data_IF_684174141457
#
_entry.id   IF_684174141457
#
_cell.length_a   1.000
_cell.length_b   1.000
_cell.length_c   1.000
_cell.angle_alpha   90.00
_cell.angle_beta   90.00
_cell.angle_gamma   90.00
#
_symmetry.space_group_name_H-M   'P 1'
#
loop_
_entity.id
_entity.type
_entity.pdbx_description
1 polymer ?
#
# COMPACT_ATOMS: atom_id res chain seq x y z
N UNK A 1 -43.26 -31.65 46.27
CA UNK A 1 -42.63 -33.27 46.25
C UNK A 1 -43.33 -33.98 45.01
N UNK A 2 -42.50 -34.60 44.74
CA UNK A 2 -41.83 -35.73 45.04
C UNK A 2 -43.11 -37.15 45.01
N UNK A 3 -43.31 -38.47 44.25
CA UNK A 3 -42.34 -38.86 43.26
C UNK A 3 -42.75 -39.41 42.50
N UNK A 4 -41.99 -40.07 40.87
CA UNK A 4 -40.69 -40.42 40.99
C UNK A 4 -40.35 -41.51 40.20
N UNK A 5 -39.75 -41.86 39.23
CA UNK A 5 -39.35 -43.15 38.51
C UNK A 5 -38.52 -43.16 37.32
N UNK A 6 -37.23 -44.00 37.39
CA UNK A 6 -36.34 -44.71 36.66
C UNK A 6 -36.01 -45.80 35.66
N UNK A 7 -35.80 -45.53 34.89
CA UNK A 7 -35.01 -46.64 34.17
C UNK A 7 -33.99 -46.80 33.80
N UNK A 8 -33.07 -47.39 33.70
CA UNK A 8 -31.51 -47.40 33.43
C UNK A 8 -31.37 -47.39 32.17
N UNK A 9 -29.95 -47.19 32.03
CA UNK A 9 -29.34 -46.91 30.54
C UNK A 9 -28.49 -48.02 30.62
N UNK A 10 -28.04 -48.80 29.30
CA UNK A 10 -27.22 -49.51 29.13
C UNK A 10 -26.55 -49.23 27.68
N UNK A 11 -25.28 -49.42 27.57
CA UNK A 11 -24.23 -48.64 26.88
C UNK A 11 -24.66 -50.10 25.28
N UNK A 12 -23.79 -49.83 24.16
CA UNK A 12 -23.53 -50.54 23.31
C UNK A 12 -22.70 -49.39 21.98
N UNK A 13 -21.46 -50.21 22.30
CA UNK A 13 -20.23 -50.00 21.04
C UNK A 13 -20.42 -49.42 20.14
N UNK A 14 -19.07 -48.35 20.55
CA UNK A 14 -18.38 -47.78 19.04
C UNK A 14 -17.20 -48.89 18.49
N UNK A 15 -17.63 -48.79 17.37
CA UNK A 15 -16.40 -49.61 16.54
C UNK A 15 -16.37 -49.73 15.13
N UNK A 16 -15.39 -49.15 14.35
CA UNK A 16 -14.86 -49.57 13.02
C UNK A 16 -15.33 -49.32 11.85
N UNK A 17 -15.62 -48.53 10.78
CA UNK A 17 -15.79 -47.96 9.76
C UNK A 17 -15.28 -47.21 8.69
N UNK A 18 -13.85 -47.03 8.64
CA UNK A 18 -12.95 -45.51 8.14
C UNK A 18 -12.30 -45.99 7.02
N UNK A 19 -12.61 -46.78 6.42
CA UNK A 19 -11.76 -46.47 4.65
C UNK A 19 -12.25 -45.74 3.94
N UNK A 20 -13.96 -45.84 4.02
CA UNK A 20 -15.07 -45.25 2.67
C UNK A 20 -14.81 -43.76 2.61
N UNK A 21 -14.89 -42.99 3.74
CA UNK A 21 -14.64 -41.71 3.71
C UNK A 21 -13.51 -40.75 2.64
N UNK A 22 -12.25 -41.44 2.93
CA UNK A 22 -10.76 -41.33 2.66
C UNK A 22 -10.77 -41.20 0.57
N UNK A 23 -11.65 -42.24 0.03
CA UNK A 23 -12.00 -42.33 -0.85
C UNK A 23 -12.48 -41.67 -1.74
N UNK A 24 -14.03 -41.29 -1.17
CA UNK A 24 -14.79 -40.43 -1.62
C UNK A 24 -14.77 -39.18 -1.46
N UNK A 25 -13.41 -38.70 -0.73
CA UNK A 25 -12.75 -37.20 -0.87
C UNK A 25 -11.58 -37.07 -1.94
N UNK A 26 -11.12 -38.29 -2.07
CA UNK A 26 -10.16 -38.10 -2.83
C UNK A 26 -10.92 -37.82 -4.50
N UNK A 27 -12.12 -38.61 -4.54
CA UNK A 27 -13.15 -38.56 -5.90
C UNK A 27 -13.20 -37.43 -5.81
N UNK A 28 -14.06 -36.90 -4.93
CA UNK A 28 -14.26 -35.38 -5.13
C UNK A 28 -13.70 -34.71 -5.70
N UNK A 29 -12.53 -34.36 -5.05
CA UNK A 29 -11.11 -33.46 -4.90
C UNK A 29 -11.25 -33.76 -6.86
N UNK A 30 -10.89 -34.79 -7.20
CA UNK A 30 -10.46 -35.29 -8.61
C UNK A 30 -11.42 -34.67 -9.86
N UNK A 31 -12.91 -34.02 -9.22
CA UNK A 31 -13.63 -33.88 -9.91
C UNK A 31 -14.24 -32.48 -10.08
N UNK A 32 -13.50 -31.76 -8.98
CA UNK A 32 -14.18 -30.33 -9.31
C UNK A 32 -12.72 -29.40 -9.56
N UNK A 33 -12.45 -29.77 -10.79
CA UNK A 33 -11.00 -29.27 -11.18
C UNK A 33 -11.35 -27.47 -11.43
N UNK A 34 -11.07 -26.55 -10.82
CA UNK A 34 -11.10 -25.19 -11.41
C UNK A 34 -11.65 -24.49 -12.08
N UNK A 35 -13.22 -24.31 -11.33
CA UNK A 35 -14.48 -23.47 -12.70
C UNK A 35 -13.98 -22.34 -12.14
N UNK A 36 -12.82 -21.32 -13.19
CA UNK A 36 -12.84 -20.04 -13.30
C UNK A 36 -14.09 -19.75 -14.30
N UNK A 37 -15.06 -19.11 -13.51
CA UNK A 37 -16.23 -18.20 -14.49
C UNK A 37 -15.94 -16.95 -14.86
N UNK A 38 -15.85 -16.73 -16.17
CA UNK A 38 -15.39 -15.51 -16.58
C UNK A 38 -16.69 -15.13 -17.05
N UNK A 39 -17.27 -13.61 -17.37
CA UNK A 39 -18.16 -13.31 -17.43
C UNK A 39 -18.64 -14.03 -19.04
N UNK A 40 -19.93 -14.49 -19.38
CA UNK A 40 -20.07 -14.21 -20.85
C UNK A 40 -21.05 -12.87 -20.82
N UNK A 41 -20.34 -12.31 -22.16
CA UNK A 41 -21.40 -11.29 -22.08
C UNK A 41 -22.35 -11.51 -23.38
N UNK A 42 -23.83 -11.36 -23.15
CA UNK A 42 -24.76 -11.64 -23.72
C UNK A 42 -24.53 -10.39 -25.18
N UNK A 43 -23.77 -11.07 -25.97
CA UNK A 43 -24.44 -9.97 -27.21
C UNK A 43 -25.60 -9.98 -28.28
N UNK A 44 -26.89 -9.71 -27.34
CA UNK A 44 -28.31 -9.43 -27.81
C UNK A 44 -28.65 -8.26 -26.81
N UNK A 45 -29.03 -6.87 -27.47
CA UNK A 45 -29.58 -6.41 -27.56
C UNK A 45 -30.12 -5.22 -28.01
N UNK A 46 -30.98 -5.00 -28.69
CA UNK A 46 -31.77 -3.96 -30.16
C UNK A 46 -31.56 -2.52 -29.68
N UNK A 47 -31.01 -2.42 -30.91
CA UNK A 47 -30.59 -0.77 -31.38
C UNK A 47 -32.24 -0.21 -32.13
N UNK A 48 -32.44 0.53 -31.38
CA UNK A 48 -33.72 1.59 -32.04
C UNK A 48 -34.29 2.75 -31.08
N UNK A 49 -34.33 3.59 -31.72
CA UNK A 49 -35.03 4.68 -31.41
C UNK A 49 -34.67 5.79 -30.40
N UNK A 50 -33.83 6.40 -30.37
CA UNK A 50 -34.56 7.91 -29.59
C UNK A 50 -33.26 9.10 -30.10
N UNK A 51 -33.50 9.64 -31.40
CA UNK A 51 -34.35 11.04 -30.93
C UNK A 51 -33.33 12.56 -30.31
N UNK A 52 -32.65 13.03 -31.41
CA UNK A 52 -31.32 14.20 -31.20
C UNK A 52 -32.11 15.63 -30.20
N UNK A 53 -30.96 16.01 -30.07
CA UNK A 53 -30.93 17.66 -29.10
C UNK A 53 -29.57 17.84 -29.20
N UNK A 54 -29.26 19.04 -29.83
CA UNK A 54 -27.77 19.46 -30.01
C UNK A 54 -26.92 20.76 -29.11
N UNK A 55 -25.94 20.32 -28.14
CA UNK A 55 -25.82 21.46 -27.26
C UNK A 55 -24.77 22.49 -28.39
N UNK A 56 -24.62 23.44 -27.75
CA UNK A 56 -23.80 24.18 -28.35
C UNK A 56 -22.08 24.10 -27.81
N UNK A 57 -21.24 24.11 -29.11
CA UNK A 57 -19.85 24.46 -28.98
C UNK A 57 -19.07 25.58 -28.99
N UNK A 58 -18.89 25.56 -27.47
CA UNK A 58 -17.93 26.72 -26.64
C UNK A 58 -16.51 26.87 -26.98
N UNK A 59 -16.16 27.69 -28.69
CA UNK A 59 -14.67 27.90 -28.74
C UNK A 59 -14.36 29.32 -27.79
N UNK A 60 -13.26 29.14 -27.26
CA UNK A 60 -12.40 30.28 -27.11
C UNK A 60 -12.30 31.22 -27.87
N UNK A 61 -11.97 32.38 -27.76
CA UNK A 61 -11.58 33.52 -28.76
C UNK A 61 -10.22 33.47 -29.32
N UNK A 62 -10.04 33.59 -30.34
CA UNK A 62 -8.66 34.23 -31.28
C UNK A 62 -7.64 35.66 -30.16
N UNK A 63 -6.64 35.46 -29.74
CA UNK A 63 -6.06 36.61 -29.58
C UNK A 63 -5.51 37.44 -30.75
N UNK A 64 -5.44 38.55 -30.88
CA UNK A 64 -4.86 39.43 -32.21
C UNK A 64 -3.57 39.44 -32.26
N UNK A 65 -2.72 39.52 -33.25
CA UNK A 65 -1.52 40.16 -33.11
C UNK A 65 -1.82 41.58 -33.78
N UNK A 66 -0.77 42.29 -32.96
CA UNK A 66 -0.33 43.87 -33.49
C UNK A 66 1.18 43.95 -33.17
N UNK A 67 2.04 45.23 -33.45
CA UNK A 67 3.19 45.03 -34.22
C UNK A 67 4.32 45.87 -33.57
N UNK A 68 5.29 46.10 -34.05
CA UNK A 68 6.46 47.05 -33.81
C UNK A 68 7.23 47.58 -32.27
N UNK A 69 8.81 47.82 -32.49
CA UNK A 69 9.11 48.53 -31.55
C UNK A 69 9.89 47.39 -31.10
N UNK A 70 11.84 47.29 -30.66
CA UNK A 70 12.40 47.98 -31.38
C UNK A 70 13.34 48.90 -30.84
N UNK A 71 14.47 48.39 -30.16
CA UNK A 71 15.47 49.22 -29.69
C UNK A 71 16.77 48.13 -29.01
N UNK A 72 18.15 48.24 -29.32
CA UNK A 72 19.19 47.52 -29.06
C UNK A 72 19.80 46.87 -27.62
N UNK A 73 20.19 45.70 -27.64
CA UNK A 73 20.89 45.20 -26.79
C UNK A 73 22.27 45.45 -26.75
N UNK A 74 22.67 45.70 -25.21
CA UNK A 74 24.17 46.06 -24.93
C UNK A 74 24.94 44.54 -24.96
N UNK A 75 26.16 44.34 -25.27
CA UNK A 75 27.24 43.12 -25.20
C UNK A 75 27.27 42.80 -23.96
N UNK A 76 27.42 41.43 -23.70
CA UNK A 76 27.78 41.14 -22.05
C UNK A 76 29.68 40.83 -22.12
N UNK A 77 30.20 41.76 -21.12
CA UNK A 77 31.85 41.82 -21.20
C UNK A 77 32.53 41.01 -20.57
N UNK A 78 33.32 40.10 -20.60
CA UNK A 78 33.71 38.57 -19.80
C UNK A 78 34.39 39.55 -18.69
N UNK A 79 34.41 38.86 -17.42
CA UNK A 79 35.41 39.09 -16.24
C UNK A 79 36.26 38.18 -15.89
N UNK A 80 37.86 38.10 -15.87
CA UNK A 80 37.79 36.66 -15.02
C UNK A 80 38.24 36.78 -13.25
N UNK A 81 38.14 35.88 -12.80
CA UNK A 81 38.04 36.24 -11.26
C UNK A 81 39.74 35.98 -11.35
N UNK A 82 40.18 36.80 -9.99
CA UNK A 82 41.47 36.80 -9.62
C UNK A 82 42.11 37.28 -8.36
N UNK A 83 42.32 36.36 -7.03
CA UNK A 83 43.12 36.44 -5.84
C UNK A 83 42.51 37.71 -5.00
N UNK A 84 42.35 36.67 -3.72
CA UNK A 84 42.89 37.13 -2.66
C UNK A 84 42.62 38.21 -2.06
N UNK A 85 42.06 37.86 -0.68
CA UNK A 85 42.20 38.67 0.44
C UNK A 85 41.61 37.83 1.57
N UNK A 86 42.67 37.00 2.80
CA UNK A 86 42.52 37.52 3.82
C UNK A 86 42.04 37.97 4.74
N UNK A 87 41.54 37.33 5.38
CA UNK A 87 40.26 37.75 6.67
C UNK A 87 41.18 37.36 7.88
N UNK A 88 41.54 38.37 8.92
CA UNK A 88 42.56 38.83 9.91
C UNK A 88 40.98 37.77 11.36
N UNK A 89 41.68 37.30 12.05
CA UNK A 89 41.12 36.70 13.40
C UNK A 89 40.73 37.77 14.35
N UNK A 90 39.43 37.50 14.95
CA UNK A 90 38.85 38.12 15.87
C UNK A 90 38.65 37.15 17.02
N UNK A 91 39.82 37.05 17.94
CA UNK A 91 39.64 35.94 19.08
C UNK A 91 39.21 37.11 20.57
N UNK A 92 37.98 36.72 20.74
CA UNK A 92 37.57 37.17 22.25
C UNK A 92 37.41 36.56 23.18
N UNK A 93 38.67 37.23 24.28
CA UNK A 93 38.81 36.35 25.18
C UNK A 93 37.83 37.27 26.19
N UNK A 94 37.32 35.94 26.95
CA UNK A 94 36.65 36.96 28.60
C UNK A 94 37.68 36.44 29.50
N UNK A 95 37.84 37.53 30.76
CA UNK A 95 38.68 37.08 31.63
C UNK A 95 38.23 36.63 32.84
N UNK A 96 38.95 35.56 33.63
CA UNK A 96 38.97 35.32 34.86
C UNK A 96 38.30 35.84 35.74
N UNK A 97 38.05 35.92 36.93
CA UNK A 97 38.41 36.79 38.11
C UNK A 97 37.78 35.83 39.54
N UNK A 98 38.11 35.61 40.95
CA UNK A 98 37.55 34.52 41.82
C UNK A 98 36.99 35.39 42.60
N UNK A 99 36.11 34.12 43.26
CA UNK A 99 35.90 34.40 44.96
C UNK A 99 35.80 33.25 45.68
N UNK A 100 36.20 33.22 46.95
CA UNK A 100 36.60 32.29 47.93
C UNK A 100 35.26 31.85 48.75
N UNK A 101 36.18 30.29 49.20
CA UNK A 101 35.47 29.65 50.93
C UNK A 101 33.89 30.30 51.11
N UNK A 102 33.60 28.86 51.79
CA UNK A 102 32.31 28.62 52.32
C UNK A 102 32.49 27.44 52.78
N UNK A 103 33.00 26.89 54.14
CA UNK A 103 32.65 25.34 54.83
C UNK A 103 31.87 25.17 55.25
N UNK A 104 31.57 23.62 55.24
CA UNK A 104 30.38 23.35 55.89
C UNK A 104 30.30 21.83 55.94
N UNK A 105 30.28 21.36 57.12
CA UNK A 105 29.68 19.61 56.85
C UNK A 105 29.46 18.92 56.02
N UNK A 106 30.20 17.51 56.13
CA UNK A 106 29.85 16.41 55.54
C UNK A 106 28.45 15.44 56.18
N UNK A 107 27.68 14.26 55.50
CA UNK A 107 27.16 13.70 55.82
C UNK A 107 27.53 12.63 56.68
N UNK A 108 26.77 12.01 57.95
CA UNK A 108 27.73 10.77 58.82
C UNK A 108 27.73 9.43 57.88
N UNK A 109 28.46 8.30 58.37
CA UNK A 109 28.25 7.42 57.86
C UNK A 109 27.42 6.20 57.60
N UNK A 110 26.91 5.65 56.89
CA UNK A 110 25.54 4.66 56.95
C UNK A 110 26.14 3.14 57.61
N UNK A 111 24.82 2.67 58.70
CA UNK A 111 24.99 1.59 59.50
C UNK A 111 24.56 0.31 58.00
N UNK A 112 25.06 -0.30 58.07
CA UNK A 112 24.74 -1.84 56.82
C UNK A 112 23.93 -2.23 57.29
N UNK A 113 22.84 -2.77 56.66
CA UNK A 113 21.79 -2.70 56.46
C UNK A 113 21.94 -5.13 57.26
N UNK A 114 20.89 -5.72 57.35
CA UNK A 114 21.25 -7.14 56.94
C UNK A 114 20.61 -7.29 55.68
N UNK A 115 20.81 -8.73 54.96
CA UNK A 115 20.20 -8.82 53.46
C UNK A 115 18.98 -9.38 53.59
N UNK A 116 18.20 -8.73 52.92
CA UNK A 116 16.73 -9.48 53.31
C UNK A 116 16.61 -10.78 52.21
N UNK A 117 16.14 -11.75 52.07
CA UNK A 117 16.03 -12.97 51.34
C UNK A 117 14.84 -12.36 50.04
N UNK A 118 15.49 -11.49 49.01
CA UNK A 118 14.57 -11.66 47.93
C UNK A 118 14.23 -12.74 47.69
N UNK A 119 12.80 -13.01 47.63
CA UNK A 119 12.21 -13.83 47.19
C UNK A 119 11.66 -13.90 45.45
N UNK A 120 11.95 -14.36 44.82
CA UNK A 120 11.66 -14.12 43.10
C UNK A 120 10.10 -14.30 42.51
N UNK A 121 10.10 -12.78 41.89
CA UNK A 121 8.88 -12.69 41.52
C UNK A 121 8.41 -14.21 40.32
N UNK A 122 7.08 -14.13 40.52
CA UNK A 122 6.75 -15.53 39.65
C UNK A 122 7.00 -14.48 38.60
N UNK A 123 7.03 -14.81 37.02
CA UNK A 123 6.73 -14.33 35.89
C UNK A 123 5.48 -14.29 35.35
N UNK A 124 5.40 -12.90 34.83
CA UNK A 124 3.83 -12.42 34.58
C UNK A 124 3.84 -13.64 33.46
N UNK A 125 2.63 -14.24 33.65
CA UNK A 125 1.72 -14.81 32.01
C UNK A 125 1.44 -14.22 30.71
N UNK A 126 3.00 -14.31 29.93
CA UNK A 126 1.66 -13.71 28.52
C UNK A 126 0.79 -14.11 28.59
N UNK A 127 -0.29 -13.18 28.06
CA UNK A 127 -1.53 -13.46 27.69
C UNK A 127 -0.91 -13.89 26.35
N UNK A 128 -2.47 -14.71 26.11
CA UNK A 128 -2.22 -15.77 24.55
C UNK A 128 -2.86 -14.73 23.67
N UNK A 129 -2.00 -14.87 22.07
CA UNK A 129 -2.16 -14.27 21.34
C UNK A 129 -3.55 -14.89 20.86
N UNK A 130 -4.42 -13.27 20.43
CA UNK A 130 -5.68 -13.33 20.00
C UNK A 130 -6.05 -14.55 18.94
N UNK A 131 -7.39 -15.20 19.11
CA UNK A 131 -7.58 -16.27 18.08
C UNK A 131 -7.66 -15.64 16.21
N UNK A 132 -7.04 -16.62 15.76
CA UNK A 132 -6.53 -15.68 14.13
C UNK A 132 -9.00 -16.08 13.52
N UNK A 133 -9.57 -15.18 13.75
CA UNK A 133 -10.82 -15.34 13.12
C UNK A 133 -10.46 -15.35 11.81
N UNK A 134 -11.93 -16.33 11.22
CA UNK A 134 -11.83 -16.82 10.00
C UNK A 134 -12.45 -15.59 9.34
N UNK A 135 -12.64 -15.62 7.73
CA UNK A 135 -12.95 -14.45 6.96
C UNK A 135 -14.22 -14.36 6.64
N UNK A 136 -15.08 -13.25 7.30
CA UNK A 136 -16.36 -13.37 7.44
C UNK A 136 -17.27 -13.23 6.07
N UNK A 137 -18.23 -13.48 5.49
CA UNK A 137 -18.74 -12.62 4.08
C UNK A 137 -19.63 -11.33 4.17
N UNK A 138 -19.25 -11.25 5.21
CA UNK A 138 -19.79 -9.55 5.86
C UNK A 138 -19.19 -8.34 4.60
N UNK A 139 -17.33 -9.16 5.20
CA UNK A 139 -16.03 -8.38 5.33
C UNK A 139 -15.93 -8.08 3.94
N UNK A 140 -15.88 -8.57 3.12
CA UNK A 140 -15.78 -8.72 1.49
C UNK A 140 -16.93 -7.62 0.76
N UNK A 141 -18.36 -7.68 1.21
CA UNK A 141 -19.44 -6.96 0.87
C UNK A 141 -19.30 -6.05 1.20
N UNK A 142 -18.51 -5.50 2.26
CA UNK A 142 -18.06 -4.17 2.60
C UNK A 142 -17.06 -3.52 1.47
N UNK A 143 -15.83 -4.08 1.60
CA UNK A 143 -14.89 -4.32 0.72
C UNK A 143 -15.14 -3.54 -0.26
N UNK A 144 -16.15 -4.46 -1.59
CA UNK A 144 -16.85 -4.40 -2.61
C UNK A 144 -17.61 -2.81 -2.40
N UNK A 145 -18.48 -2.27 -1.91
CA UNK A 145 -18.84 -1.38 -1.50
C UNK A 145 -18.31 0.20 -1.58
N UNK A 146 -16.74 -0.15 -1.16
CA UNK A 146 -16.06 0.89 -1.21
C UNK A 146 -15.13 0.85 -2.40
N UNK A 147 -15.21 -0.37 -3.16
CA UNK A 147 -14.48 -0.27 -4.24
C UNK A 147 -15.35 0.06 -5.68
N UNK A 148 -16.72 0.35 -5.35
CA UNK A 148 -18.08 1.20 -6.06
C UNK A 148 -17.17 2.44 -6.86
N UNK A 149 -17.00 3.42 -5.07
CA UNK A 149 -16.79 4.68 -5.60
C UNK A 149 -15.46 5.25 -5.64
N UNK A 150 -14.72 4.42 -5.66
CA UNK A 150 -13.36 4.69 -6.41
C UNK A 150 -13.27 4.27 -8.07
N UNK A 151 -14.05 3.99 -8.30
CA UNK A 151 -14.17 3.47 -9.75
C UNK A 151 -14.25 4.34 -10.96
N UNK A 152 -14.88 5.71 -10.61
CA UNK A 152 -15.62 6.49 -11.68
C UNK A 152 -14.82 7.18 -12.51
N UNK A 153 -13.54 6.70 -12.62
CA UNK A 153 -12.48 7.08 -13.46
C UNK A 153 -11.80 6.27 -14.34
N UNK A 154 -11.96 6.60 -15.59
CA UNK A 154 -10.58 6.58 -16.77
C UNK A 154 -10.89 4.64 -17.63
N UNK A 155 -10.59 5.18 -18.87
CA UNK A 155 -10.52 3.65 -19.84
C UNK A 155 -9.02 4.16 -20.98
N UNK A 156 -8.90 3.69 -21.63
CA UNK A 156 -9.26 2.38 -22.81
C UNK A 156 -8.48 1.72 -23.24
N UNK A 157 -8.76 0.00 -24.30
CA UNK A 157 -8.27 -0.22 -25.24
C UNK A 157 -6.72 -0.85 -25.59
N UNK A 158 -6.99 -2.22 -25.49
CA UNK A 158 -6.34 -3.48 -26.36
C UNK A 158 -5.34 -3.66 -27.79
N UNK A 159 -5.44 -4.87 -27.73
CA UNK A 159 -4.38 -5.62 -28.99
C UNK A 159 -2.79 -6.10 -28.77
N UNK A 160 -2.52 -7.25 -28.78
CA UNK A 160 -2.26 -8.93 -28.32
C UNK A 160 -0.21 -8.59 -28.41
N UNK A 161 0.10 -10.11 -28.19
CA UNK A 161 -0.09 -11.70 -27.80
C UNK A 161 1.26 -12.66 -27.74
N UNK A 162 0.72 -14.19 -26.99
CA UNK A 162 1.84 -15.37 -27.04
C UNK A 162 3.14 -15.85 -26.19
N UNK A 163 2.67 -17.54 -25.99
CA UNK A 163 3.28 -18.34 -25.28
C UNK A 163 4.74 -18.15 -24.61
N UNK A 164 5.14 -20.08 -24.36
CA UNK A 164 6.25 -20.56 -23.52
C UNK A 164 6.17 -20.66 -21.68
N UNK A 165 6.01 -21.68 -21.38
CA UNK A 165 5.86 -22.00 -19.69
C UNK A 165 7.30 -21.76 -19.04
N UNK A 166 7.25 -21.51 -17.88
CA UNK A 166 8.43 -20.77 -17.05
C UNK A 166 9.16 -21.23 -16.24
N UNK A 167 10.93 -21.00 -16.04
CA UNK A 167 11.49 -21.41 -15.16
C UNK A 167 10.59 -20.38 -13.83
N UNK A 168 11.22 -20.95 -12.56
CA UNK A 168 10.78 -20.48 -11.62
C UNK A 168 11.77 -19.39 -11.19
N UNK A 169 11.78 -17.84 -10.62
CA UNK A 169 12.44 -17.39 -10.65
C UNK A 169 13.48 -17.31 -9.17
N UNK A 170 14.55 -17.37 -8.72
CA UNK A 170 14.76 -17.67 -7.23
C UNK A 170 14.67 -16.15 -6.47
N UNK A 171 13.97 -16.38 -5.15
CA UNK A 171 13.37 -15.11 -4.69
C UNK A 171 14.39 -14.50 -3.97
N UNK A 172 15.00 -13.21 -4.49
CA UNK A 172 15.67 -12.25 -4.02
C UNK A 172 16.18 -12.90 -2.44
N UNK A 173 17.06 -12.42 -2.27
CA UNK A 173 18.12 -13.14 -0.49
C UNK A 173 17.31 -12.32 0.36
N UNK A 174 16.86 -10.96 -0.20
CA UNK A 174 15.86 -9.77 0.67
C UNK A 174 14.33 -10.16 0.65
N UNK A 175 14.05 -10.83 -0.58
CA UNK A 175 12.66 -11.82 -0.95
C UNK A 175 12.46 -10.65 -1.73
N UNK A 176 10.56 -10.33 -2.63
CA UNK A 176 10.06 -10.22 -3.36
C UNK A 176 9.82 -8.64 -2.44
N UNK A 177 10.01 -7.56 -3.57
CA UNK A 177 9.24 -6.28 -2.58
C UNK A 177 7.84 -6.16 -2.54
N UNK A 178 7.53 -5.49 -0.79
CA UNK A 178 6.18 -5.90 -0.78
C UNK A 178 5.61 -4.93 -1.35
N UNK A 179 4.35 -5.04 -2.54
CA UNK A 179 3.34 -4.03 -3.06
C UNK A 179 2.23 -3.69 -2.37
N UNK A 180 2.61 -2.44 -1.51
CA UNK A 180 1.44 -2.04 -1.05
C UNK A 180 0.58 -1.61 -2.10
N UNK A 181 -0.60 -1.79 -0.96
CA UNK A 181 -1.96 -1.28 -2.05
C UNK A 181 -2.35 0.02 -1.57
N UNK A 182 -3.83 0.70 -2.80
CA UNK A 182 -3.85 2.37 -2.50
C UNK A 182 -4.72 2.16 -0.69
N UNK A 183 -5.69 0.78 -1.21
CA UNK A 183 -6.84 0.30 0.12
C UNK A 183 -6.78 -1.25 -0.13
N UNK A 184 -7.41 -1.64 1.03
CA UNK A 184 -7.62 -3.16 0.89
C UNK A 184 -8.41 -4.00 0.03
N UNK A 185 -9.31 -3.18 -0.57
CA UNK A 185 -10.01 -3.45 -1.78
C UNK A 185 -9.59 -2.72 -3.37
N UNK A 186 -8.44 -2.81 -3.41
CA UNK A 186 -7.64 -2.15 -4.57
C UNK A 186 -7.85 -3.44 -5.79
N UNK A 187 -7.44 -4.65 -5.48
CA UNK A 187 -7.64 -5.81 -6.03
C UNK A 187 -8.73 -5.97 -6.49
N UNK A 188 -10.07 -5.22 -6.18
CA UNK A 188 -11.15 -5.50 -6.66
C UNK A 188 -11.76 -4.15 -7.62
N UNK A 189 -11.18 -3.00 -8.07
CA UNK A 189 -11.43 -2.30 -9.03
C UNK A 189 -11.76 -2.30 -9.75
N UNK A 190 -11.21 -2.69 -10.41
CA UNK A 190 -11.24 -3.52 -11.67
C UNK A 190 -12.42 -4.33 -12.17
N UNK A 191 -12.61 -5.15 -10.58
CA UNK A 191 -13.49 -6.40 -10.85
C UNK A 191 -14.90 -6.10 -11.07
N UNK A 192 -15.90 -6.45 -11.88
CA UNK A 192 -17.13 -6.96 -11.83
C UNK A 192 -17.94 -6.97 -10.18
N UNK A 193 -18.71 -6.38 -9.61
CA UNK A 193 -19.30 -6.94 -7.99
C UNK A 193 -19.93 -8.01 -8.28
N UNK A 194 -20.58 -8.03 -8.98
CA UNK A 194 -21.64 -9.06 -9.01
C UNK A 194 -20.50 -10.34 -9.13
N UNK A 195 -19.80 -10.20 -10.21
CA UNK A 195 -19.20 -11.68 -10.19
C UNK A 195 -18.03 -11.63 -9.06
N UNK A 196 -17.51 -10.89 -8.46
CA UNK A 196 -16.80 -11.07 -7.25
C UNK A 196 -17.77 -11.47 -6.00
N UNK A 197 -19.32 -11.03 -5.57
CA UNK A 197 -20.31 -11.60 -4.79
C UNK A 197 -20.47 -13.28 -5.15
N UNK A 198 -20.34 -13.31 -6.61
CA UNK A 198 -21.32 -14.60 -7.24
C UNK A 198 -19.88 -15.96 -6.91
N UNK A 199 -18.75 -15.01 -6.62
CA UNK A 199 -17.48 -16.00 -6.27
C UNK A 199 -17.21 -16.05 -4.89
N UNK A 200 -17.30 -15.35 -4.49
CA UNK A 200 -17.49 -15.30 -2.37
C UNK A 200 -18.60 -16.28 -2.33
N UNK A 201 -19.56 -16.32 -2.64
CA UNK A 201 -20.93 -17.25 -2.08
C UNK A 201 -21.03 -18.27 -2.94
N UNK A 202 -20.23 -18.65 -3.80
CA UNK A 202 -20.24 -20.38 -4.69
C UNK A 202 -19.41 -20.84 -4.79
N UNK A 203 -17.88 -20.54 -4.34
CA UNK A 203 -16.87 -20.90 -4.36
C UNK A 203 -16.13 -21.37 -3.14
N UNK A 204 -16.36 -22.55 -2.65
CA UNK A 204 -15.62 -22.76 -1.20
C UNK A 204 -14.43 -22.04 -1.03
N UNK A 205 -13.66 -21.72 -0.33
CA UNK A 205 -12.53 -21.97 0.17
C UNK A 205 -11.43 -23.17 0.10
N UNK A 206 -9.97 -22.36 -0.65
CA UNK A 206 -9.07 -21.44 -0.82
C UNK A 206 -9.49 -21.07 -1.78
N UNK A 207 -9.60 -19.26 -1.78
CA UNK A 207 -9.79 -18.41 -3.11
C UNK A 207 -8.70 -18.00 -3.19
N UNK A 208 -8.04 -17.04 -4.41
CA UNK A 208 -6.98 -16.20 -4.90
C UNK A 208 -6.76 -15.57 -5.44
N UNK A 209 -6.35 -14.18 -5.60
CA UNK A 209 -6.12 -13.20 -6.56
C UNK A 209 -4.88 -13.12 -7.30
N UNK A 210 -4.95 -12.78 -8.39
CA UNK A 210 -3.55 -12.73 -9.32
C UNK A 210 -3.28 -11.86 -10.07
N UNK A 211 -2.66 -10.47 -9.83
CA UNK A 211 -2.24 -9.36 -10.36
C UNK A 211 -1.33 -9.50 -11.32
N UNK A 212 -1.68 -9.67 -12.48
CA UNK A 212 -0.34 -9.71 -13.44
C UNK A 212 -0.01 -9.00 -14.12
N UNK A 213 1.51 -8.89 -14.18
CA UNK A 213 2.43 -7.69 -14.77
C UNK A 213 2.57 -7.47 -15.88
N UNK A 214 2.89 -6.42 -16.51
CA UNK A 214 2.93 -5.96 -17.25
C UNK A 214 1.68 -6.14 -18.42
N UNK A 215 0.78 -7.05 -18.36
CA UNK A 215 -0.57 -7.28 -18.93
C UNK A 215 -1.49 -5.78 -18.71
N UNK A 216 -1.04 -5.26 -20.02
CA UNK A 216 -1.58 -4.00 -20.37
C UNK A 216 -3.15 -4.24 -21.17
N UNK A 217 -4.05 -4.37 -20.38
CA UNK A 217 -5.48 -4.62 -20.57
C UNK A 217 -6.29 -3.43 -21.52
N UNK A 218 -5.79 -2.39 -21.33
CA UNK A 218 -5.62 -1.01 -22.33
C UNK A 218 -4.94 -1.31 -23.65
N UNK A 219 -4.28 -2.78 -24.00
CA UNK A 219 -3.31 -2.91 -25.29
C UNK A 219 -2.93 -4.54 -25.31
N UNK A 220 -4.16 -5.09 -25.02
CA UNK A 220 -4.33 -6.51 -25.08
C UNK A 220 -5.57 -7.03 -25.94
N UNK A 221 -5.37 -8.06 -26.50
CA UNK A 221 -6.58 -9.08 -27.46
C UNK A 221 -6.98 -9.72 -26.31
N UNK A 222 -8.57 -9.67 -26.57
CA UNK A 222 -9.47 -10.89 -26.16
C UNK A 222 -8.68 -12.29 -26.12
N UNK A 223 -7.96 -12.14 -27.42
CA UNK A 223 -7.24 -13.09 -27.92
C UNK A 223 -5.81 -13.81 -26.76
N UNK A 224 -5.13 -12.01 -26.29
CA UNK A 224 -4.11 -12.32 -25.71
C UNK A 224 -4.88 -12.35 -24.25
N UNK A 225 -5.71 -11.95 -23.81
CA UNK A 225 -6.60 -12.06 -22.52
C UNK A 225 -6.64 -13.31 -22.10
N UNK A 226 -6.94 -14.39 -23.33
CA UNK A 226 -7.31 -15.78 -23.64
C UNK A 226 -6.20 -16.69 -23.59
N UNK A 227 -4.93 -16.06 -23.94
CA UNK A 227 -4.06 -16.70 -23.77
C UNK A 227 -2.85 -16.47 -22.64
N UNK A 228 -2.63 -15.50 -22.25
CA UNK A 228 -2.37 -14.59 -21.10
C UNK A 228 -2.93 -15.64 -19.52
N UNK A 229 -4.38 -15.92 -20.14
CA UNK A 229 -4.80 -16.76 -19.28
C UNK A 229 -4.61 -17.60 -19.09
N UNK A 230 -4.16 -18.23 -20.50
CA UNK A 230 -3.88 -19.84 -20.66
C UNK A 230 -2.64 -20.02 -20.06
N UNK A 231 -1.55 -19.09 -20.03
CA UNK A 231 -0.62 -19.21 -19.83
C UNK A 231 -0.28 -18.94 -17.88
N UNK A 232 -1.31 -18.43 -17.34
CA UNK A 232 -1.56 -18.02 -16.19
C UNK A 232 -1.97 -19.84 -15.52
N UNK A 233 -3.37 -19.54 -15.84
CA UNK A 233 -4.17 -21.56 -15.86
C UNK A 233 -3.39 -22.22 -15.76
N UNK A 234 -2.36 -22.53 -16.49
CA UNK A 234 -0.95 -23.81 -17.06
C UNK A 234 0.15 -23.64 -15.80
N UNK A 235 0.63 -22.31 -15.95
CA UNK A 235 1.25 -21.91 -14.34
C UNK A 235 0.34 -22.80 -13.11
N UNK A 236 -0.36 -21.97 -12.88
CA UNK A 236 -1.35 -22.36 -11.66
C UNK A 236 -1.73 -24.19 -11.62
N UNK A 237 -1.93 -24.49 -12.70
CA UNK A 237 -2.53 -25.96 -13.06
C UNK A 237 -0.50 -26.88 -12.67
N UNK A 238 0.45 -26.44 -12.53
CA UNK A 238 1.74 -27.06 -12.66
C UNK A 238 1.90 -27.11 -10.93
N UNK A 239 1.98 -25.55 -10.38
CA UNK A 239 1.52 -25.55 -9.24
C UNK A 239 1.12 -26.21 -8.46
N UNK A 240 -0.63 -26.35 -8.79
CA UNK A 240 -1.49 -26.89 -7.96
C UNK A 240 -1.23 -28.29 -8.24
N UNK A 241 -0.50 -28.88 -9.66
CA UNK A 241 -0.06 -30.52 -9.34
C UNK A 241 1.38 -30.56 -7.92
N UNK A 242 2.36 -29.71 -8.57
CA UNK A 242 3.07 -29.86 -7.64
C UNK A 242 3.07 -30.41 -6.11
N UNK A 243 2.04 -29.24 -5.40
CA UNK A 243 1.59 -29.27 -4.39
C UNK A 243 0.35 -30.50 -4.27
N UNK A 244 0.07 -31.19 -4.92
CA UNK A 244 -1.48 -32.04 -4.57
C UNK A 244 -1.59 -33.11 -3.53
N UNK A 245 -0.37 -33.39 -2.80
CA UNK A 245 -0.07 -34.41 -1.67
C UNK A 245 0.00 -33.31 -0.27
N UNK A 246 0.42 -31.52 -0.78
CA UNK A 246 0.61 -31.07 0.28
C UNK A 246 -0.75 -30.49 1.06
N UNK A 247 -0.87 -31.13 2.69
CA UNK A 247 -1.93 -30.74 3.21
C UNK A 247 -2.45 -29.30 3.84
N UNK A 248 -1.27 -28.04 3.56
CA UNK A 248 -1.74 -27.07 3.26
C UNK A 248 -1.19 -26.04 2.65
N UNK A 249 -1.45 -25.48 1.18
CA UNK A 249 -0.62 -24.80 0.59
C UNK A 249 -0.31 -23.48 1.32
N UNK A 250 0.51 -23.17 2.56
CA UNK A 250 0.68 -21.62 3.11
C UNK A 250 1.67 -20.68 1.97
N UNK A 251 0.76 -20.02 1.01
CA UNK A 251 0.75 -19.12 0.04
C UNK A 251 0.96 -17.15 1.14
N UNK A 252 2.27 -17.44 1.51
CA UNK A 252 2.71 -16.33 2.25
C UNK A 252 2.31 -14.42 1.45
N UNK A 253 1.54 -13.75 1.78
CA UNK A 253 1.05 -12.91 0.86
C UNK A 253 1.95 -11.35 1.14
N UNK A 254 2.36 -10.77 0.43
CA UNK A 254 1.86 -11.34 -1.35
C UNK A 254 3.33 -11.99 -1.11
N UNK A 255 3.23 -12.96 -2.82
CA UNK A 255 4.32 -13.55 -3.07
C UNK A 255 4.57 -13.37 -4.73
N UNK A 256 5.27 -12.70 -5.15
CA UNK A 256 5.23 -12.79 -6.46
C UNK A 256 6.02 -13.68 -7.40
N UNK A 257 5.31 -14.11 -8.65
CA UNK A 257 6.08 -15.49 -9.20
C UNK A 257 6.40 -14.43 -10.79
N UNK A 258 7.56 -15.31 -10.85
CA UNK A 258 8.68 -14.75 -12.48
C UNK A 258 9.04 -15.31 -12.87
N UNK A 259 8.64 -15.35 -14.40
CA UNK A 259 8.25 -16.53 -14.97
C UNK A 259 8.46 -15.78 -16.61
N UNK A 260 9.64 -16.29 -17.85
CA UNK A 260 9.41 -16.32 -18.84
C UNK A 260 7.51 -15.88 -20.00
N UNK A 261 6.96 -16.92 -19.35
CA UNK A 261 5.72 -16.81 -19.79
C UNK A 261 4.83 -15.27 -19.16
N UNK A 262 5.08 -15.14 -18.31
CA UNK A 262 3.87 -13.96 -17.87
C UNK A 262 3.80 -14.12 -15.95
N UNK A 263 4.45 -13.37 -15.91
CA UNK A 263 4.84 -12.60 -13.96
C UNK A 263 3.37 -11.93 -13.31
N UNK A 264 3.72 -12.38 -12.70
CA UNK A 264 2.47 -12.05 -11.52
C UNK A 264 2.49 -12.31 -10.26
N UNK A 265 1.42 -11.45 -9.14
CA UNK A 265 1.54 -11.51 -7.54
C UNK A 265 0.19 -12.37 -7.45
N UNK A 266 0.61 -13.13 -6.70
CA UNK A 266 -0.20 -13.81 -6.16
C UNK A 266 -1.38 -13.47 -4.32
N UNK A 267 -2.23 -13.41 -4.20
CA UNK A 267 -3.01 -12.44 -2.78
C UNK A 267 -4.26 -13.41 -2.51
N UNK A 268 -4.37 -13.60 -0.93
CA UNK A 268 -5.75 -14.34 -0.57
C UNK A 268 -6.36 -13.68 -0.90
N UNK A 269 -8.19 -14.24 -1.24
CA UNK A 269 -9.14 -13.29 -1.53
C UNK A 269 -9.84 -12.52 -0.54
N UNK A 270 -9.42 -12.92 0.88
CA UNK A 270 -9.37 -11.70 2.06
C UNK A 270 -8.54 -11.03 1.97
N UNK A 271 -7.99 -10.05 1.70
CA UNK A 271 -7.23 -9.38 1.81
C UNK A 271 -7.29 -8.22 3.44
N UNK A 272 -5.80 -8.67 4.01
CA UNK A 272 -5.56 -7.67 4.91
C UNK A 272 -6.04 -6.58 4.45
N UNK A 273 -5.92 -5.52 5.88
CA UNK A 273 -5.63 -3.84 6.07
C UNK A 273 -4.42 -3.49 4.88
N UNK A 274 -4.01 -2.69 4.51
CA UNK A 274 -2.67 -2.19 3.88
C UNK A 274 -2.74 -1.71 5.26
N UNK A 275 -0.84 -1.69 5.24
CA UNK A 275 -0.30 -0.78 6.75
C UNK A 275 -0.20 0.21 6.52
N UNK A 276 -0.07 0.57 4.82
CA UNK A 276 0.32 1.75 3.86
C UNK A 276 -1.27 2.87 4.26
N UNK A 277 -0.87 3.94 4.92
CA UNK A 277 -2.22 5.01 4.93
C UNK A 277 -2.08 6.18 3.77
N UNK A 278 -1.06 6.96 3.75
CA UNK A 278 -0.55 8.04 2.74
C UNK A 278 0.72 8.35 2.72
N UNK A 279 1.12 9.47 2.14
CA UNK A 279 2.56 9.76 2.04
C UNK A 279 2.32 11.58 2.45
N UNK A 280 3.36 11.98 2.81
CA UNK A 280 3.64 13.38 2.90
C UNK A 280 4.50 13.84 2.05
N UNK A 281 4.21 15.51 1.85
CA UNK A 281 5.67 15.96 1.60
C UNK A 281 5.37 17.58 1.76
N UNK A 282 5.84 18.64 1.92
CA UNK A 282 6.45 19.71 2.23
C UNK A 282 7.08 19.85 3.20
N UNK A 283 7.79 19.14 4.12
CA UNK A 283 9.36 19.05 4.68
C UNK A 283 10.22 19.62 3.69
N UNK A 284 11.08 20.41 4.52
CA UNK A 284 12.39 20.84 3.56
C UNK A 284 13.24 19.90 3.22
N UNK A 285 14.23 19.82 4.40
CA UNK A 285 15.23 19.31 4.88
C UNK A 285 15.29 17.81 5.86
N UNK A 286 13.96 17.60 6.20
CA UNK A 286 13.77 16.63 7.31
C UNK A 286 14.25 15.02 7.57
N UNK A 287 14.68 14.68 7.90
CA UNK A 287 14.69 12.82 8.48
C UNK A 287 13.62 12.09 8.98
N UNK A 288 13.89 11.03 8.50
CA UNK A 288 12.91 10.01 8.88
C UNK A 288 12.36 10.27 10.34
N UNK A 289 13.38 10.21 11.55
CA UNK A 289 12.97 10.43 12.24
C UNK A 289 12.43 11.90 13.45
N UNK A 290 12.66 13.12 12.24
CA UNK A 290 12.35 13.83 12.79
C UNK A 290 10.76 14.17 12.33
N UNK A 291 10.31 13.40 11.02
CA UNK A 291 9.05 13.36 10.54
C UNK A 291 7.94 11.83 11.24
N UNK A 292 8.82 11.48 11.93
CA UNK A 292 8.06 10.26 12.68
C UNK A 292 8.25 10.95 14.25
N UNK A 293 8.80 12.00 14.74
CA UNK A 293 8.44 12.57 15.67
C UNK A 293 7.24 13.74 15.66
N UNK A 294 7.07 14.44 14.59
CA UNK A 294 5.94 15.39 14.12
C UNK A 294 4.65 14.71 14.09
N UNK A 295 4.91 12.97 13.24
CA UNK A 295 3.31 12.79 12.83
C UNK A 295 3.16 11.65 14.85
N UNK A 296 3.83 11.18 15.84
CA UNK A 296 3.34 10.86 16.39
C UNK A 296 3.32 12.10 17.59
N UNK A 297 3.25 13.29 17.48
CA UNK A 297 3.32 14.72 18.36
C UNK A 297 1.78 14.67 17.59
N UNK A 298 1.51 14.83 16.53
CA UNK A 298 0.24 15.14 15.95
C UNK A 298 -0.58 14.15 16.45
N UNK A 299 -0.69 13.02 15.88
CA UNK A 299 -1.62 11.80 16.03
C UNK A 299 -1.88 11.93 18.09
N UNK A 300 -0.86 11.46 18.72
CA UNK A 300 -1.08 11.61 20.27
C UNK A 300 -1.30 13.22 20.76
N UNK A 301 -2.40 13.49 20.60
CA UNK A 301 -3.60 14.35 20.80
C UNK A 301 -5.23 14.08 21.01
N UNK A 302 -5.51 14.98 22.23
CA UNK A 302 -6.81 14.53 22.70
C UNK A 302 -8.02 14.61 21.56
N UNK A 303 -7.81 15.69 20.98
CA UNK A 303 -8.59 15.96 19.38
C UNK A 303 -8.72 14.37 18.72
N UNK A 304 -7.58 14.32 18.21
CA UNK A 304 -7.25 12.77 17.62
C UNK A 304 -7.89 11.36 18.22
N UNK A 305 -8.05 11.40 20.01
CA UNK A 305 -8.15 10.50 20.30
C UNK A 305 -9.96 10.40 20.51
N UNK A 306 -10.11 10.93 20.77
CA UNK A 306 -12.13 11.85 20.87
C UNK A 306 -12.24 11.31 19.33
N UNK A 307 -11.74 11.60 17.89
CA UNK A 307 -12.05 11.96 16.85
C UNK A 307 -11.79 10.01 16.77
N UNK A 308 -10.40 9.45 17.06
CA UNK A 308 -10.77 8.08 16.82
C UNK A 308 -11.24 7.26 17.49
N UNK A 309 -12.12 7.44 18.37
CA UNK A 309 -13.16 6.63 19.96
C UNK A 309 -14.66 6.64 18.61
N UNK A 310 -14.97 7.91 18.36
CA UNK A 310 -15.93 8.11 17.59
C UNK A 310 -16.41 7.28 16.27
N UNK A 311 -14.80 7.16 15.74
CA UNK A 311 -15.21 6.03 14.28
C UNK A 311 -15.06 4.43 14.96
N UNK A 312 -13.69 3.76 15.73
CA UNK A 312 -13.66 2.44 16.41
C UNK A 312 -14.49 1.63 17.44
N UNK A 313 -15.40 3.16 17.83
CA UNK A 313 -16.92 2.19 18.51
C UNK A 313 -17.95 1.58 17.65
N UNK A 314 -17.80 1.91 16.44
CA UNK A 314 -18.72 1.61 15.35
C UNK A 314 -18.14 -0.41 14.84
N UNK A 315 -16.60 -0.39 14.87
CA UNK A 315 -15.78 -1.50 14.85
C UNK A 315 -16.85 -2.53 15.33
N UNK A 316 -16.79 -4.10 14.84
CA UNK A 316 -17.75 -5.11 15.26
C UNK A 316 -16.75 -5.89 16.32
N UNK A 317 -15.73 -5.06 16.71
CA UNK A 317 -14.70 -5.68 17.55
C UNK A 317 -14.58 -4.90 19.47
N UNK A 318 -15.66 -3.89 18.95
CA UNK A 318 -15.59 -2.97 20.17
C UNK A 318 -16.26 -3.84 21.05
N UNK A 319 -16.11 -3.60 22.08
CA UNK A 319 -16.86 -4.68 23.42
C UNK A 319 -18.04 -3.91 23.63
N UNK A 320 -18.90 -3.52 23.44
CA UNK A 320 -20.00 -2.92 23.58
C UNK A 320 -21.30 -3.51 24.76
N UNK A 321 -21.03 -5.14 25.24
CA UNK A 321 -21.67 -5.41 26.40
C UNK A 321 -20.98 -5.73 27.17
N UNK A 322 -19.45 -5.01 27.75
CA UNK A 322 -18.57 -5.08 28.84
C UNK A 322 -18.55 -4.05 29.30
N UNK A 323 -18.28 -3.85 30.66
CA UNK A 323 -18.00 -2.60 31.47
C UNK A 323 -17.39 -1.03 31.13
N UNK A 324 -18.08 -0.42 31.33
CA UNK A 324 -17.39 1.00 30.93
C UNK A 324 -15.98 1.55 31.33
N UNK A 325 -15.18 0.40 32.08
CA UNK A 325 -14.01 0.18 32.16
C UNK A 325 -13.04 -0.40 31.80
N UNK A 326 -13.96 -1.69 30.95
CA UNK A 326 -13.25 -2.18 30.26
C UNK A 326 -13.25 -2.02 28.56
N UNK A 327 -14.13 -0.66 28.55
CA UNK A 327 -14.58 -0.26 26.93
C UNK A 327 -12.98 0.71 27.17
N UNK A 328 -13.09 1.51 28.16
CA UNK A 328 -12.27 2.48 27.82
C UNK A 328 -10.84 2.33 27.79
N UNK A 329 -10.54 1.01 28.26
CA UNK A 329 -9.15 0.59 28.54
C UNK A 329 -8.97 -0.48 27.43
N UNK A 330 -10.19 -0.94 25.99
CA UNK A 330 -9.86 -1.44 24.95
C UNK A 330 -9.87 -0.33 23.91
N UNK A 331 -10.16 1.13 24.14
CA UNK A 331 -10.47 2.42 23.61
C UNK A 331 -8.66 2.88 23.95
N UNK A 332 -8.23 2.74 24.62
CA UNK A 332 -6.88 3.11 24.65
C UNK A 332 -6.00 2.60 24.74
N UNK A 333 -5.94 1.22 24.49
CA UNK A 333 -5.02 -0.12 23.98
C UNK A 333 -4.78 0.21 22.54
N UNK A 334 -6.31 -0.24 22.27
CA UNK A 334 -6.20 0.26 20.53
C UNK A 334 -5.26 1.12 20.00
N UNK A 335 -5.73 2.09 20.46
CA UNK A 335 -5.34 4.01 20.15
C UNK A 335 -3.57 3.78 20.47
N UNK A 336 -2.86 3.24 21.75
CA UNK A 336 -1.53 2.75 21.58
C UNK A 336 -1.26 1.73 21.17
N UNK A 337 -1.92 1.14 20.21
CA UNK A 337 -1.40 -0.12 19.31
C UNK A 337 -1.43 0.67 18.29
N UNK A 338 -2.31 1.35 17.75
CA UNK A 338 -2.03 2.28 16.90
C UNK A 338 -0.61 3.07 16.27
N UNK A 339 -0.48 3.63 17.74
CA UNK A 339 0.85 4.62 17.53
C UNK A 339 2.10 4.29 17.81
N UNK A 340 1.81 2.78 18.02
CA UNK A 340 3.20 2.15 18.53
C UNK A 340 3.69 1.34 17.24
N UNK A 341 2.52 1.08 16.02
CA UNK A 341 2.79 0.83 14.89
C UNK A 341 3.07 1.53 13.66
N UNK A 342 3.13 2.71 14.08
CA UNK A 342 3.81 3.96 13.24
C UNK A 342 5.21 3.45 12.46
N UNK A 343 5.16 3.69 11.26
CA UNK A 343 6.44 3.70 10.88
C UNK A 343 6.37 4.54 9.84
N UNK A 344 7.65 4.99 9.51
CA UNK A 344 8.00 6.30 8.48
C UNK A 344 8.97 6.02 7.52
N UNK A 345 8.92 5.59 6.26
CA UNK A 345 9.65 5.83 5.43
C UNK A 345 9.74 6.92 4.49
N UNK A 346 11.67 7.64 4.65
CA UNK A 346 11.59 8.63 3.24
C UNK A 346 12.35 8.29 1.96
N UNK A 347 11.46 9.02 0.96
CA UNK A 347 11.72 8.66 -0.42
C UNK A 347 12.59 9.68 -1.08
N UNK A 348 13.59 9.48 -1.76
CA UNK A 348 14.36 11.04 -2.28
C UNK A 348 13.66 10.65 -3.73
N UNK A 349 12.04 11.23 -3.45
CA UNK A 349 11.95 12.24 -5.08
C UNK A 349 12.13 13.19 -5.72
N UNK A 350 12.32 13.49 -6.90
CA UNK A 350 12.86 14.33 -7.39
C UNK A 350 11.98 14.61 -8.61
N UNK A 351 12.03 15.97 -8.33
CA UNK A 351 10.97 16.84 -9.51
C UNK A 351 11.62 17.07 -11.02
N UNK A 352 10.70 18.14 -11.59
CA UNK A 352 12.01 18.67 -13.17
C UNK A 352 12.54 19.60 -12.63
N UNK A 353 13.59 19.53 -13.72
CA UNK A 353 14.72 20.16 -13.17
C UNK A 353 15.47 19.62 -11.94
N UNK A 354 15.33 18.23 -11.61
CA UNK A 354 16.38 17.53 -10.55
C UNK A 354 15.98 17.83 -9.29
N UNK A 355 14.92 18.79 -8.86
CA UNK A 355 14.83 19.87 -8.01
C UNK A 355 14.27 18.77 -6.41
N UNK A 356 15.16 18.12 -5.24
CA UNK A 356 14.61 17.78 -4.68
C UNK A 356 13.05 17.92 -3.91
N UNK A 357 12.30 16.51 -3.96
CA UNK A 357 10.99 17.76 -3.14
C UNK A 357 11.10 15.77 -1.88
N UNK A 358 11.57 15.83 -1.01
CA UNK A 358 11.48 14.61 0.20
C UNK A 358 9.71 13.91 0.03
N UNK A 359 9.44 13.07 0.20
CA UNK A 359 8.37 12.54 0.30
C UNK A 359 8.53 11.13 1.74
N UNK A 360 7.70 11.14 2.58
CA UNK A 360 7.84 10.30 3.64
C UNK A 360 6.94 9.76 3.51
N UNK A 361 6.55 8.18 3.12
CA UNK A 361 5.50 7.03 3.51
C UNK A 361 5.22 6.90 4.90
N UNK A 362 3.70 6.82 5.42
CA UNK A 362 3.43 6.85 6.31
C UNK A 362 2.24 5.36 6.31
N UNK A 363 3.00 4.51 7.47
CA UNK A 363 2.26 3.27 7.67
C UNK A 363 1.83 2.85 9.44
N UNK A 364 0.76 2.16 9.45
CA UNK A 364 0.37 1.71 11.12
C UNK A 364 -0.65 1.27 10.62
N UNK A 365 -0.53 0.40 11.72
CA UNK A 365 -1.66 -1.11 11.74
C UNK A 365 -2.91 -0.70 12.84
N UNK A 366 -3.96 -0.02 11.78
CA UNK A 366 -5.20 0.59 12.20
C UNK A 366 -5.70 -0.93 12.72
N UNK A 367 -6.56 -0.94 14.05
CA UNK A 367 -6.90 -2.29 14.93
C UNK A 367 -8.21 -2.12 14.47
N UNK A 368 -8.92 -1.72 13.30
CA UNK A 368 -10.15 -2.56 12.75
C UNK A 368 -10.04 -3.21 11.80
N UNK A 369 -11.48 -4.35 11.50
CA UNK A 369 -12.19 -5.36 11.00
C UNK A 369 -12.94 -4.80 9.64
N UNK A 370 -13.86 -3.65 10.31
CA UNK A 370 -14.54 -3.00 9.42
C UNK A 370 -13.96 -2.26 8.13
N UNK A 371 -13.84 -2.54 6.87
CA UNK A 371 -13.67 -1.39 5.82
C UNK A 371 -14.16 -0.45 6.23
N UNK A 372 -14.85 0.21 6.53
CA UNK A 372 -15.43 1.87 6.83
C UNK A 372 -14.34 2.50 8.27
N UNK A 373 -14.28 2.04 8.90
CA UNK A 373 -14.00 2.04 9.94
C UNK A 373 -12.15 2.53 9.55
N UNK A 374 -11.66 1.59 8.70
CA UNK A 374 -10.46 1.61 8.18
C UNK A 374 -10.44 2.93 7.16
N UNK A 375 -11.40 3.15 6.66
CA UNK A 375 -10.97 4.20 5.73
C UNK A 375 -11.21 5.44 6.20
N UNK A 376 -12.12 5.71 7.23
CA UNK A 376 -12.21 6.78 7.92
C UNK A 376 -11.81 7.00 9.14
N UNK A 377 -10.82 6.35 10.02
CA UNK A 377 -9.58 6.61 10.79
C UNK A 377 -8.78 7.49 9.72
N UNK A 378 -8.40 6.17 8.77
CA UNK A 378 -7.03 6.67 7.70
C UNK A 378 -7.60 7.93 6.82
N UNK A 379 -8.61 8.59 6.44
CA UNK A 379 -8.97 9.63 5.93
C UNK A 379 -9.29 10.91 7.14
N UNK A 380 -9.21 10.72 8.20
CA UNK A 380 -9.02 11.52 9.63
C UNK A 380 -7.87 12.27 9.35
N UNK A 381 -6.70 11.03 9.88
CA UNK A 381 -5.70 11.20 9.98
C UNK A 381 -4.61 11.88 8.36
N UNK A 382 -4.98 11.49 7.19
CA UNK A 382 -4.70 11.98 5.70
C UNK A 382 -5.35 13.41 5.83
N UNK A 383 -6.22 13.81 6.28
CA UNK A 383 -6.59 15.11 6.39
C UNK A 383 -5.66 16.16 7.57
N UNK A 384 -4.79 15.84 8.20
CA UNK A 384 -4.54 16.66 8.79
C UNK A 384 -3.19 17.26 8.65
N UNK A 385 -2.48 18.46 9.68
CA UNK A 385 -1.30 19.15 8.82
C UNK A 385 0.10 19.14 9.78
N UNK A 386 0.86 18.71 8.92
CA UNK A 386 1.99 18.12 9.83
C UNK A 386 3.17 19.09 9.95
N UNK A 387 3.12 19.88 11.21
CA UNK A 387 4.26 21.29 10.94
C UNK A 387 5.16 20.70 11.75
N UNK A 388 6.36 21.04 11.28
CA UNK A 388 7.78 21.07 12.14
C UNK A 388 8.10 22.73 12.18
N UNK A 389 8.79 23.09 12.86
CA UNK A 389 9.20 24.87 13.37
C UNK A 389 10.16 24.88 12.46
N UNK A 390 11.32 23.87 12.62
CA UNK A 390 12.52 23.75 11.48
C UNK A 390 12.39 23.45 9.82
N UNK A 391 11.38 22.61 9.99
CA UNK A 391 11.33 21.95 8.30
C UNK A 391 10.04 22.00 7.33
N UNK A 392 9.11 23.00 8.33
CA UNK A 392 8.15 23.28 7.44
C UNK A 392 7.04 22.52 7.58
N UNK A 393 5.80 22.77 6.55
CA UNK A 393 4.58 21.87 6.89
C UNK A 393 4.06 20.97 5.73
N UNK A 394 4.14 19.76 6.04
CA UNK A 394 3.94 18.69 5.61
C UNK A 394 2.36 18.36 5.27
N UNK A 395 1.84 18.05 4.43
CA UNK A 395 0.64 17.21 4.27
C UNK A 395 0.51 16.43 3.02
N UNK A 396 -0.78 16.04 3.15
CA UNK A 396 -0.51 14.80 2.07
C UNK A 396 -0.10 15.16 0.40
N UNK A 397 0.95 13.93 0.25
CA UNK A 397 1.36 14.21 -1.13
C UNK A 397 0.12 13.38 -2.34
N UNK A 398 -0.19 13.93 -3.58
CA UNK A 398 -1.02 13.04 -4.22
C UNK A 398 0.27 11.72 -4.38
N UNK A 399 -0.65 10.24 -4.45
CA UNK A 399 -0.49 8.60 -4.42
C UNK A 399 -0.75 8.91 -6.11
N UNK A 400 0.36 7.80 -6.64
CA UNK A 400 0.33 7.94 -8.42
C UNK A 400 0.67 6.43 -8.26
N UNK A 401 0.15 5.52 -8.37
CA UNK A 401 0.53 4.11 -8.09
C UNK A 401 1.96 3.73 -9.31
N UNK A 402 2.88 3.32 -8.88
CA UNK A 402 4.12 3.03 -10.00
C UNK A 402 3.62 2.14 -10.75
N UNK A 403 3.80 2.66 -11.94
CA UNK A 403 3.88 1.88 -13.58
C UNK A 403 4.21 1.08 -13.68
N UNK A 404 4.60 0.00 -13.05
CA UNK A 404 5.59 -1.53 -13.06
C UNK A 404 4.77 -2.43 -12.02
N UNK A 405 4.54 -1.75 -10.85
CA UNK A 405 4.77 -3.24 -10.05
C UNK A 405 3.12 -2.51 -9.07
N UNK A 406 2.20 -1.25 -9.60
CA UNK A 406 1.36 -0.80 -8.86
C UNK A 406 1.35 -0.43 -7.61
N UNK A 407 2.38 -0.41 -6.76
CA UNK A 407 2.47 -0.43 -5.56
C UNK A 407 2.44 1.08 -5.27
N UNK A 408 2.00 1.89 -4.46
CA UNK A 408 1.93 3.10 -4.24
C UNK A 408 3.14 4.22 -3.20
N UNK A 409 3.78 2.98 -2.52
CA UNK A 409 4.73 3.68 -1.98
C UNK A 409 5.81 4.43 -2.50
N UNK A 410 6.10 4.17 -4.11
CA UNK A 410 7.04 5.05 -4.52
C UNK A 410 6.57 5.04 -5.96
N UNK A 411 7.77 6.10 -6.30
CA UNK A 411 7.69 6.45 -8.42
C UNK A 411 7.78 5.24 -9.19
N UNK A 412 7.79 5.45 -10.37
CA UNK A 412 8.32 4.86 -11.25
C UNK A 412 9.77 4.40 -11.21
N UNK A 413 10.59 5.46 -10.85
CA UNK A 413 12.24 5.75 -10.77
C UNK A 413 12.36 5.17 -10.15
N UNK A 414 11.89 4.62 -8.74
CA UNK A 414 12.16 3.83 -7.46
C UNK A 414 11.82 2.43 -7.47
N UNK A 415 11.19 2.16 -8.80
CA UNK A 415 10.69 0.80 -8.13
C UNK A 415 11.71 -0.16 -8.44
N UNK A 416 11.82 -1.32 -7.51
CA UNK A 416 12.91 -2.32 -7.40
C UNK A 416 12.59 -3.46 -7.89
N UNK A 417 11.60 -3.55 -8.60
CA UNK A 417 11.47 -4.84 -9.47
C UNK A 417 12.16 -5.24 -10.69
N UNK A 418 12.83 -3.96 -11.43
CA UNK A 418 13.35 -3.91 -12.35
C UNK A 418 14.72 -4.14 -11.92
N UNK A 419 14.97 -4.53 -11.17
CA UNK A 419 16.53 -4.29 -10.41
C UNK A 419 16.44 -6.15 -10.44
N UNK A 420 15.26 -6.59 -9.88
CA UNK A 420 15.88 -8.32 -9.83
C UNK A 420 16.12 -9.08 -11.14
N UNK A 421 17.16 -9.88 -10.75
CA UNK A 421 16.92 -10.73 -11.60
C UNK A 421 16.20 -11.14 -12.29
N UNK A 422 16.02 -11.41 -13.94
CA UNK A 422 15.55 -12.11 -14.70
C UNK A 422 13.71 -11.92 -14.22
N UNK A 423 13.79 -10.70 -13.85
CA UNK A 423 12.32 -9.62 -14.34
C UNK A 423 11.99 -9.47 -15.01
N UNK A 424 10.68 -10.36 -15.77
CA UNK A 424 9.98 -10.77 -17.11
C UNK A 424 9.09 -9.82 -17.00
N UNK A 425 8.75 -8.64 -16.29
CA UNK A 425 7.63 -7.68 -16.09
C UNK A 425 8.13 -6.18 -16.51
N UNK A 426 7.49 -5.09 -16.28
CA UNK A 426 7.58 -3.94 -17.36
C UNK A 426 8.79 -3.34 -16.86
N UNK A 427 9.89 -2.70 -17.65
CA UNK A 427 10.77 -2.25 -17.77
C UNK A 427 10.92 -1.22 -17.35
N UNK A 428 11.50 -0.24 -16.37
CA UNK A 428 12.25 0.97 -16.48
C UNK A 428 12.95 1.00 -17.53
N UNK A 429 11.91 1.67 -18.53
CA UNK A 429 12.38 2.34 -20.35
C UNK A 429 13.63 3.40 -19.91
N UNK A 430 14.99 3.16 -20.48
CA UNK A 430 15.66 4.05 -20.46
C UNK A 430 15.18 5.38 -21.08
N UNK A 431 15.57 6.90 -19.79
CA UNK A 431 14.98 7.98 -20.39
C UNK A 431 16.20 8.11 -22.14
N UNK A 432 14.45 8.38 -22.81
CA UNK A 432 14.56 7.99 -24.10
C UNK A 432 16.31 9.26 -24.81
N UNK A 433 16.79 8.22 -25.33
CA UNK A 433 18.42 9.29 -25.49
C UNK A 433 18.01 10.31 -25.89
N UNK A 434 19.18 11.38 -24.99
CA UNK A 434 18.43 12.69 -24.91
C UNK A 434 19.10 13.43 -26.20
N UNK A 435 17.79 13.68 -27.15
CA UNK A 435 18.20 14.13 -28.64
C UNK A 435 18.81 15.30 -28.59
N UNK A 436 19.51 15.30 -29.45
CA UNK A 436 20.62 16.28 -29.71
C UNK A 436 20.05 17.48 -29.63
N UNK A 437 20.08 18.83 -28.92
CA UNK A 437 19.13 19.81 -29.46
C UNK A 437 19.08 20.40 -30.46
N UNK A 438 17.71 20.39 -30.78
CA UNK A 438 17.02 20.47 -31.92
C UNK A 438 17.98 21.26 -32.56
N UNK A 439 18.81 20.67 -33.95
CA UNK A 439 19.45 21.86 -35.04
C UNK A 439 18.89 22.81 -34.88
N UNK A 440 19.75 24.10 -34.72
CA UNK A 440 18.90 25.51 -35.18
C UNK A 440 18.26 25.48 -36.01
N UNK A 441 17.21 25.19 -36.40
CA UNK A 441 16.54 25.59 -37.71
C UNK A 441 16.90 26.23 -39.06
N UNK A 442 17.86 25.95 -39.46
CA UNK A 442 18.38 26.72 -40.73
C UNK A 442 17.31 27.40 -41.65
N UNK A 443 17.09 29.12 -41.28
CA UNK A 443 16.61 29.89 -41.96
C UNK A 443 16.84 29.76 -43.51
N UNK A 444 15.85 29.18 -44.21
CA UNK A 444 16.20 28.47 -45.54
C UNK A 444 16.15 30.65 -45.94
N UNK A 445 17.03 31.09 -46.51
CA UNK A 445 16.72 32.26 -46.98
C UNK A 445 15.67 32.05 -48.46
N UNK A 446 14.36 32.62 -47.84
CA UNK A 446 13.77 32.46 -48.70
C UNK A 446 13.38 33.62 -49.63
N UNK A 447 14.67 34.90 -49.69
CA UNK A 447 14.08 36.00 -50.08
C UNK A 447 15.02 35.84 -51.32
N UNK A 448 15.77 35.15 -51.88
CA UNK A 448 16.83 34.80 -53.45
C UNK A 448 15.75 35.08 -54.10
N UNK A 449 14.63 35.93 -54.38
CA UNK A 449 13.64 35.07 -55.52
C UNK A 449 12.68 36.27 -56.55
N UNK A 450 13.09 37.29 -55.46
CA UNK A 450 12.63 38.69 -56.45
C UNK A 450 13.74 39.69 -57.19
N UNK A 451 13.51 39.73 -58.27
CA UNK A 451 14.40 40.64 -59.42
C UNK A 451 13.28 40.61 -60.43
#
# INVERSE_FOLDING_TARGET
>A
MEKGSKRPFSPNNEDLAAPATQKRMREHWSKNRFTLIAPVVDDDMDLSTASSTPFPSSHPPAIPDDPFGGTPSPTPTSTTPTNVATVPQTMTQASSAPSDLATTLGPPPAVPLPPSKVQAPSAPAHPAPPPVLAPTPSRLKAHLAMATENRRNAANQALPLTETLPVHTPKPIDGFPMTHLRHSAQLFDDMDKDCVIQWDERVPEPKLLFRIFDFNVNKATQEAIQTVLHKVRKVISSIAYEYQDAVAIKIAPPTVWVTPDVTFEVFPFGPTFPTFLFALAGFVDAESAEAYSVILQTWNTDQMYDAYIGIITQDARFPADATEEAQMQWLTASFHQMLDSLRVTFLDVKLSGNVPAPRFNIFAELPTEDPKAWHEIRDLLEKMIYTNPLHGTAARAPLRPCAICHCVTHPRGLCPFPRLDEWHGPQINPPAPVQPPPQPKQRRNKDAGRR
#
